data_IF_209749595107
#
_entry.id   IF_209749595107
#
_cell.length_a   1.000
_cell.length_b   1.000
_cell.length_c   1.000
_cell.angle_alpha   90.00
_cell.angle_beta   90.00
_cell.angle_gamma   90.00
#
_symmetry.space_group_name_H-M   'P 1'
#
loop_
_entity.id
_entity.type
_entity.pdbx_description
1 polymer ?
#
# COMPACT_ATOMS: atom_id res chain seq x y z
N UNK A 1 -7.66 0.26 -11.99
CA UNK A 1 -7.71 1.50 -13.23
C UNK A 1 -8.39 2.49 -13.22
N UNK A 2 -9.86 2.28 -13.69
CA UNK A 2 -10.97 3.03 -13.70
C UNK A 2 -11.62 4.01 -12.99
N UNK A 3 -10.98 4.16 -12.18
CA UNK A 3 -11.19 5.25 -10.84
C UNK A 3 -10.05 6.07 -11.06
N UNK A 4 -8.63 5.47 -11.58
CA UNK A 4 -7.33 6.41 -11.64
C UNK A 4 -7.30 7.00 -12.70
N UNK A 5 -7.96 6.31 -13.96
CA UNK A 5 -8.07 6.98 -15.51
C UNK A 5 -9.17 7.76 -15.42
N UNK A 6 -9.97 8.23 -14.68
CA UNK A 6 -10.77 9.49 -14.25
C UNK A 6 -10.48 10.61 -13.52
N UNK A 7 -9.52 10.12 -12.91
CA UNK A 7 -8.43 11.96 -12.26
C UNK A 7 -7.91 12.50 -13.38
N UNK A 8 -7.78 13.98 -12.78
CA UNK A 8 -7.06 14.78 -14.01
C UNK A 8 -5.45 14.65 -13.76
N UNK A 9 -4.77 14.91 -14.83
CA UNK A 9 -2.91 14.73 -14.15
C UNK A 9 -2.93 16.01 -13.03
N UNK A 10 -3.45 17.11 -13.19
CA UNK A 10 -3.09 18.17 -12.26
C UNK A 10 -3.28 17.68 -10.97
N UNK A 11 -4.27 16.62 -10.48
CA UNK A 11 -4.38 15.98 -9.15
C UNK A 11 -3.52 15.31 -9.03
N UNK A 12 -3.28 14.58 -9.81
CA UNK A 12 -1.41 13.90 -9.41
C UNK A 12 -0.37 14.83 -9.07
N UNK A 13 -0.11 15.74 -9.83
CA UNK A 13 0.71 16.87 -9.66
C UNK A 13 0.48 17.63 -8.04
N UNK A 14 -0.54 18.18 -7.88
CA UNK A 14 -1.08 18.61 -6.73
C UNK A 14 -0.85 17.98 -5.66
N UNK A 15 -1.29 16.92 -5.75
CA UNK A 15 -0.86 15.46 -4.49
C UNK A 15 0.56 15.45 -4.50
N UNK A 16 0.94 15.33 -5.26
CA UNK A 16 2.95 15.05 -5.23
C UNK A 16 3.72 16.34 -4.56
N UNK A 17 2.85 17.72 -5.27
CA UNK A 17 3.49 19.22 -4.16
C UNK A 17 3.14 19.20 -2.78
N UNK A 18 1.79 18.43 -2.52
CA UNK A 18 1.95 18.39 -1.30
C UNK A 18 2.60 17.66 0.00
N UNK A 19 2.77 16.46 -1.27
CA UNK A 19 3.66 15.45 0.06
C UNK A 19 5.22 15.77 0.34
N UNK A 20 5.84 16.12 -0.96
CA UNK A 20 6.92 17.34 -0.79
C UNK A 20 7.05 17.74 -0.50
N UNK A 21 6.38 19.33 -0.33
CA UNK A 21 6.17 20.41 0.64
C UNK A 21 6.31 19.63 2.64
N UNK A 22 5.35 19.04 2.60
CA UNK A 22 4.95 18.22 4.01
C UNK A 22 6.25 17.25 4.41
N UNK A 23 6.81 16.60 3.34
CA UNK A 23 8.47 15.98 3.14
C UNK A 23 9.62 17.13 3.91
N UNK A 24 9.67 17.77 3.25
CA UNK A 24 10.92 18.60 3.09
C UNK A 24 11.15 19.38 4.53
N UNK A 25 9.41 19.93 4.54
CA UNK A 25 9.20 20.76 5.83
C UNK A 25 9.73 20.22 6.70
N UNK A 26 8.97 19.02 7.24
CA UNK A 26 9.29 18.08 8.31
C UNK A 26 10.86 17.97 8.46
N UNK A 27 11.27 17.13 7.39
CA UNK A 27 13.03 16.85 7.51
C UNK A 27 13.93 18.12 7.68
N UNK A 28 13.64 19.11 6.82
CA UNK A 28 14.66 20.83 7.74
C UNK A 28 14.26 21.06 8.87
N UNK A 29 13.20 21.11 9.05
CA UNK A 29 12.58 21.95 10.38
C UNK A 29 13.64 20.47 11.83
N UNK A 30 13.18 19.13 11.73
CA UNK A 30 14.47 18.58 12.55
C UNK A 30 15.60 18.57 12.29
N UNK A 31 16.01 18.34 10.67
CA UNK A 31 17.42 18.72 10.56
C UNK A 31 18.41 19.94 11.25
N UNK A 32 17.28 21.23 10.91
CA UNK A 32 17.70 22.26 12.00
C UNK A 32 18.54 22.46 13.72
N UNK A 33 17.05 21.40 13.93
CA UNK A 33 17.35 21.88 15.46
C UNK A 33 18.33 20.68 15.85
N UNK A 34 18.32 19.53 15.27
CA UNK A 34 19.25 18.54 15.56
C UNK A 34 21.14 19.02 15.01
N UNK A 35 21.05 19.22 14.15
CA UNK A 35 22.65 20.23 14.17
C UNK A 35 23.18 21.44 15.41
N UNK A 36 22.01 22.03 15.52
CA UNK A 36 22.07 22.90 16.67
C UNK A 36 22.50 21.87 18.29
N UNK A 37 21.56 21.44 18.13
CA UNK A 37 21.86 20.31 19.31
C UNK A 37 22.79 19.17 19.45
N UNK A 38 23.42 19.07 18.13
CA UNK A 38 24.87 18.64 17.90
C UNK A 38 25.63 19.31 18.23
N UNK A 39 26.01 20.84 17.83
CA UNK A 39 26.88 21.96 18.42
C UNK A 39 26.86 22.04 19.53
N UNK A 40 25.68 22.00 20.41
CA UNK A 40 25.84 22.25 21.94
C UNK A 40 26.29 20.71 22.27
N UNK A 41 26.15 19.20 21.74
CA UNK A 41 26.81 18.48 22.68
C UNK A 41 28.25 18.74 22.31
N UNK A 42 29.15 18.99 21.32
CA UNK A 42 30.75 19.14 21.28
C UNK A 42 31.23 19.98 21.85
N UNK A 43 30.24 21.71 22.53
CA UNK A 43 30.98 22.75 23.40
C UNK A 43 31.01 22.20 24.26
N UNK A 44 29.38 21.55 25.22
CA UNK A 44 29.44 21.29 26.54
C UNK A 44 30.44 19.54 26.38
N UNK A 45 30.74 19.25 25.78
CA UNK A 45 31.87 17.97 25.99
C UNK A 45 30.97 16.67 26.48
N UNK A 46 29.82 16.73 26.07
CA UNK A 46 28.50 15.60 26.16
C UNK A 46 28.25 13.92 25.73
N UNK A 47 29.53 13.97 24.49
CA UNK A 47 28.87 12.75 23.91
C UNK A 47 29.45 11.63 24.90
N UNK A 48 30.79 11.81 25.42
CA UNK A 48 30.85 10.14 26.38
C UNK A 48 29.73 9.84 26.99
N UNK A 49 29.10 11.06 27.49
CA UNK A 49 27.61 10.67 28.68
C UNK A 49 26.86 10.18 28.49
N UNK A 50 26.22 10.60 27.17
CA UNK A 50 24.48 10.44 26.82
C UNK A 50 24.61 9.44 26.76
N UNK A 51 23.50 8.76 27.15
CA UNK A 51 22.74 7.41 27.47
C UNK A 51 21.40 6.90 26.91
N UNK A 52 20.86 6.09 26.03
CA UNK A 52 22.21 4.74 25.66
C UNK A 52 23.15 5.42 24.84
N UNK A 53 24.69 5.01 25.43
CA UNK A 53 25.79 5.59 24.34
C UNK A 53 25.16 4.97 22.80
N UNK A 54 26.37 5.73 22.43
CA UNK A 54 25.72 5.86 21.29
C UNK A 54 24.44 5.89 20.33
N UNK A 55 23.49 5.25 20.93
CA UNK A 55 22.02 5.30 20.24
C UNK A 55 21.41 6.59 20.25
N UNK A 56 21.83 7.57 21.37
CA UNK A 56 21.15 8.64 21.12
C UNK A 56 21.91 9.71 20.32
N UNK A 57 23.13 9.72 20.50
CA UNK A 57 24.46 10.60 19.26
C UNK A 57 23.88 10.49 18.26
N UNK A 58 24.09 8.91 18.36
CA UNK A 58 23.77 8.28 16.61
C UNK A 58 22.06 8.83 16.06
N UNK A 59 21.25 8.63 16.11
CA UNK A 59 20.20 8.86 15.89
C UNK A 59 19.81 10.22 15.49
N UNK A 60 20.52 11.04 16.23
CA UNK A 60 20.51 12.46 16.15
C UNK A 60 21.28 13.11 14.87
N UNK A 61 22.34 12.22 15.12
CA UNK A 61 23.19 12.44 13.61
C UNK A 61 22.47 11.79 12.58
N UNK A 62 21.92 11.06 12.43
CA UNK A 62 20.54 10.39 11.36
C UNK A 62 19.55 12.07 10.98
N UNK A 63 18.76 12.20 12.19
CA UNK A 63 18.37 13.30 11.91
C UNK A 63 18.84 14.43 11.25
N UNK A 64 20.17 15.06 11.91
CA UNK A 64 20.94 16.01 11.14
C UNK A 64 21.44 16.16 9.99
N UNK A 65 21.40 14.73 9.48
CA UNK A 65 21.93 14.33 8.13
C UNK A 65 20.34 13.82 6.99
N UNK A 66 19.37 14.50 7.52
CA UNK A 66 18.42 14.10 6.78
C UNK A 66 18.24 12.74 6.47
N UNK A 67 18.17 11.39 7.37
CA UNK A 67 18.49 10.10 7.05
C UNK A 67 17.00 9.60 7.80
N UNK A 68 16.27 9.45 6.87
CA UNK A 68 14.79 8.95 7.82
C UNK A 68 14.89 7.87 7.60
N UNK A 69 15.64 6.56 7.23
CA UNK A 69 15.52 4.63 6.50
C UNK A 69 15.72 4.20 8.35
N UNK A 70 16.27 4.69 9.20
CA UNK A 70 16.25 4.04 10.49
C UNK A 70 14.99 4.64 11.73
N UNK A 71 14.13 3.52 12.00
CA UNK A 71 13.51 3.83 13.32
C UNK A 71 14.61 3.99 14.35
N UNK A 72 13.73 5.00 15.17
CA UNK A 72 14.33 5.10 17.10
C UNK A 72 13.85 3.20 17.24
N UNK A 73 15.36 2.97 18.48
CA UNK A 73 15.27 1.79 18.92
C UNK A 73 14.46 2.27 20.16
N UNK A 74 14.13 0.55 20.86
CA UNK A 74 13.51 0.60 21.86
C UNK A 74 13.97 1.60 23.36
N UNK A 75 15.34 1.44 23.39
CA UNK A 75 16.19 1.85 24.39
C UNK A 75 16.06 3.16 24.30
N UNK A 76 15.87 4.26 22.70
CA UNK A 76 15.63 5.77 22.93
C UNK A 76 14.01 5.21 23.23
N UNK A 77 13.44 4.80 23.43
CA UNK A 77 11.93 5.11 23.38
C UNK A 77 11.48 4.90 24.69
N UNK A 78 12.47 3.94 25.75
CA UNK A 78 12.51 3.64 27.57
C UNK A 78 13.38 4.70 27.68
N UNK A 79 14.34 5.32 27.21
CA UNK A 79 15.07 6.55 27.71
C UNK A 79 13.64 7.87 27.84
N UNK A 80 12.94 8.03 26.77
CA UNK A 80 11.86 8.82 26.70
C UNK A 80 11.22 9.00 27.66
N UNK A 81 10.44 7.48 28.41
CA UNK A 81 9.58 7.19 29.32
C UNK A 81 10.17 7.33 30.18
N UNK A 82 11.53 7.38 30.56
CA UNK A 82 12.21 7.32 32.16
C UNK A 82 12.88 8.70 32.46
N UNK A 83 13.29 9.49 30.91
CA UNK A 83 13.55 11.16 31.04
C UNK A 83 15.27 10.39 31.50
N UNK A 84 16.05 9.39 31.07
CA UNK A 84 17.17 9.15 31.65
C UNK A 84 17.75 9.01 30.23
N UNK A 85 18.82 10.28 30.05
CA UNK A 85 19.47 10.26 28.63
C UNK A 85 20.98 10.51 29.51
N UNK A 86 21.12 10.42 30.80
CA UNK A 86 22.77 11.03 30.99
C UNK A 86 23.13 9.32 31.75
N UNK A 87 24.15 9.19 31.73
CA UNK A 87 24.86 8.40 32.97
C UNK A 87 24.92 9.05 34.24
N UNK A 88 24.53 7.76 35.16
CA UNK A 88 24.21 7.97 36.54
C UNK A 88 25.78 8.50 37.22
N UNK A 89 26.76 7.49 36.54
CA UNK A 89 28.21 8.31 37.19
C UNK A 89 28.98 9.61 37.14
N UNK A 90 27.70 10.33 36.12
CA UNK A 90 28.87 11.45 35.05
C UNK A 90 28.92 13.01 36.33
N UNK A 91 30.01 13.24 35.94
CA UNK A 91 30.11 14.56 37.07
C UNK A 91 29.01 15.57 36.98
N UNK A 92 28.87 16.22 38.22
CA UNK A 92 27.60 16.95 38.58
C UNK A 92 28.15 18.37 37.76
N UNK A 93 28.67 18.74 37.30
CA UNK A 93 29.03 19.41 36.03
C UNK A 93 28.08 19.41 34.53
N UNK A 94 28.55 17.89 34.43
CA UNK A 94 27.92 17.46 33.26
C UNK A 94 26.44 17.68 32.83
N UNK A 95 25.91 17.05 34.41
CA UNK A 95 24.54 16.86 34.87
C UNK A 95 23.86 17.85 34.08
N UNK A 96 24.64 18.92 35.16
CA UNK A 96 24.15 20.67 35.15
C UNK A 96 23.71 21.12 33.48
N UNK A 97 25.12 20.78 32.86
CA UNK A 97 24.97 21.57 31.26
C UNK A 97 23.95 20.58 30.58
N UNK A 98 23.53 19.26 31.08
CA UNK A 98 22.89 18.48 29.95
C UNK A 98 21.10 18.77 30.19
N UNK A 99 20.82 19.38 31.70
CA UNK A 99 19.86 19.74 32.17
C UNK A 99 19.17 20.97 31.23
N UNK A 100 19.95 21.57 31.04
CA UNK A 100 19.63 22.97 30.25
C UNK A 100 19.37 22.39 28.79
N UNK A 101 19.56 21.24 28.40
CA UNK A 101 19.33 20.92 26.88
C UNK A 101 18.21 19.92 26.86
N UNK A 102 18.23 19.21 27.77
CA UNK A 102 16.99 18.11 27.80
C UNK A 102 15.85 17.77 27.45
N UNK A 103 15.11 19.26 27.74
CA UNK A 103 14.03 19.40 26.83
C UNK A 103 14.24 19.33 25.13
N UNK A 104 15.21 20.35 24.91
CA UNK A 104 15.75 20.08 23.29
C UNK A 104 15.65 18.47 22.74
N UNK A 105 16.22 17.81 23.63
CA UNK A 105 16.68 16.62 23.33
C UNK A 105 15.36 15.34 22.98
N UNK A 106 14.73 15.80 23.97
CA UNK A 106 13.19 15.18 24.08
C UNK A 106 12.39 15.86 23.35
N UNK A 107 12.49 16.84 22.79
CA UNK A 107 11.46 17.17 21.71
C UNK A 107 11.67 17.11 20.33
N UNK A 108 13.39 16.56 20.00
CA UNK A 108 13.45 16.19 19.21
C UNK A 108 13.53 14.77 17.85
N UNK A 109 13.34 13.86 19.67
CA UNK A 109 13.75 12.71 19.42
C UNK A 109 11.86 11.94 19.35
N UNK A 110 11.14 12.86 20.34
CA UNK A 110 9.87 12.45 20.47
C UNK A 110 9.19 13.15 19.02
N UNK A 111 9.49 14.43 18.39
CA UNK A 111 8.93 15.20 17.28
C UNK A 111 9.55 13.92 16.26
N UNK A 112 10.79 13.56 15.97
CA UNK A 112 11.03 12.35 14.94
C UNK A 112 10.01 10.79 15.24
N UNK A 113 10.41 10.10 16.22
CA UNK A 113 9.43 9.43 15.94
C UNK A 113 7.97 9.37 16.22
N UNK A 114 7.34 10.17 16.51
CA UNK A 114 5.87 10.39 16.10
C UNK A 114 5.44 10.84 14.46
N UNK A 115 7.13 11.63 13.98
CA UNK A 115 6.23 10.91 12.44
C UNK A 115 7.50 10.58 11.36
N UNK A 116 7.99 9.63 12.08
CA UNK A 116 8.90 8.50 11.57
C UNK A 116 7.73 8.04 10.36
N UNK A 117 7.25 7.09 10.69
CA UNK A 117 5.94 6.20 10.27
C UNK A 117 5.00 7.13 8.61
N UNK A 118 4.77 7.85 9.20
CA UNK A 118 4.05 9.31 8.72
C UNK A 118 4.92 9.65 7.30
N UNK A 119 6.50 10.17 7.33
CA UNK A 119 6.69 10.17 6.61
C UNK A 119 7.73 9.08 5.57
N UNK A 120 7.73 7.89 6.04
CA UNK A 120 8.28 6.74 5.51
C UNK A 120 7.14 6.52 4.39
N UNK A 121 5.79 7.03 4.98
CA UNK A 121 4.94 6.14 3.61
C UNK A 121 4.65 7.12 3.09
N UNK A 122 4.72 8.70 3.39
CA UNK A 122 4.97 9.91 2.25
C UNK A 122 5.68 9.51 1.25
N UNK A 123 7.02 9.14 1.28
CA UNK A 123 7.97 8.64 0.62
C UNK A 123 7.99 7.61 -0.17
N UNK A 124 7.48 6.32 -0.21
CA UNK A 124 6.97 5.50 -0.34
C UNK A 124 6.02 5.73 -1.47
N UNK A 125 5.13 6.48 -1.24
CA UNK A 125 3.52 7.10 -1.86
C UNK A 125 4.32 8.13 -2.66
N UNK A 126 5.38 8.73 -2.64
CA UNK A 126 5.34 10.22 -3.70
C UNK A 126 6.20 8.82 -5.03
N UNK A 127 6.86 8.09 -5.01
CA UNK A 127 8.35 7.46 -6.05
C UNK A 127 6.56 6.53 -6.77
N UNK A 128 5.62 6.03 -5.95
CA UNK A 128 4.21 5.71 -7.38
C UNK A 128 3.31 6.32 -7.54
N UNK A 129 3.23 7.58 -7.29
CA UNK A 129 2.27 8.96 -8.28
C UNK A 129 2.62 9.23 -9.30
N UNK A 130 4.02 9.37 -10.03
CA UNK A 130 4.12 9.28 -11.09
C UNK A 130 3.97 8.04 -12.13
N UNK A 131 4.43 7.11 -11.77
CA UNK A 131 3.79 5.69 -11.90
C UNK A 131 2.16 5.62 -12.45
N UNK A 132 1.60 5.57 -11.43
CA UNK A 132 0.19 5.99 -11.20
C UNK A 132 -0.65 6.70 -12.12
N UNK A 133 -0.05 7.69 -12.07
CA UNK A 133 -0.53 9.09 -13.44
C UNK A 133 -0.32 8.42 -14.69
N UNK A 134 0.85 8.22 -15.17
CA UNK A 134 1.29 7.43 -16.52
C UNK A 134 0.18 6.15 -16.67
N UNK A 135 0.37 5.41 -15.99
CA UNK A 135 -1.07 4.32 -15.95
C UNK A 135 -3.02 4.73 -16.07
N UNK A 136 -2.80 5.51 -15.61
CA UNK A 136 -4.39 6.40 -15.81
C UNK A 136 -4.47 7.14 -17.24
N UNK A 137 -3.03 7.66 -17.76
CA UNK A 137 -3.40 8.18 -19.23
C UNK A 137 -3.27 6.92 -19.75
N UNK A 138 -2.56 6.07 -19.70
CA UNK A 138 -2.50 4.66 -20.91
C UNK A 138 -3.76 4.30 -20.82
N UNK A 139 -4.72 3.87 -19.89
CA UNK A 139 -5.96 3.01 -19.36
C UNK A 139 -6.74 4.27 -20.45
N UNK A 140 -6.67 5.28 -20.06
CA UNK A 140 -8.12 6.72 -21.02
C UNK A 140 -7.44 6.34 -22.52
N UNK A 141 -6.46 6.42 -23.03
CA UNK A 141 -6.21 6.97 -24.25
C UNK A 141 -6.35 4.91 -24.97
N UNK A 142 -6.22 3.66 -24.23
CA UNK A 142 -6.66 2.82 -24.41
C UNK A 142 -8.29 2.46 -24.84
N UNK A 143 -9.02 3.38 -23.96
CA UNK A 143 -10.68 3.33 -23.82
C UNK A 143 -10.70 4.10 -24.91
N UNK A 144 -10.29 5.18 -25.44
CA UNK A 144 -10.35 6.26 -26.61
C UNK A 144 -10.11 5.46 -28.01
N UNK A 145 -9.17 4.95 -28.06
CA UNK A 145 -8.64 4.01 -29.15
C UNK A 145 -9.90 2.82 -29.14
N UNK A 146 -10.32 2.16 -28.60
CA UNK A 146 -11.12 0.85 -28.79
C UNK A 146 -12.94 1.75 -29.27
N UNK A 147 -13.09 3.00 -28.83
CA UNK A 147 -14.12 3.67 -29.33
C UNK A 147 -13.87 4.16 -30.39
N UNK A 148 -12.72 4.74 -30.95
CA UNK A 148 -12.77 4.62 -32.16
C UNK A 148 -12.90 3.82 -33.31
N UNK A 149 -12.29 2.32 -32.98
CA UNK A 149 -11.58 1.81 -33.60
C UNK A 149 -12.71 0.27 -33.51
N UNK A 150 -13.74 1.05 -32.59
CA UNK A 150 -15.30 0.02 -32.33
C UNK A 150 -14.77 -1.17 -32.06
N UNK A 151 -13.16 -1.18 -31.76
CA UNK A 151 -12.86 -2.55 -31.12
C UNK A 151 -13.17 -3.12 -29.26
N UNK A 152 -12.71 -3.54 -28.90
CA UNK A 152 -12.94 -4.51 -27.12
C UNK A 152 -11.96 -4.89 -27.19
N UNK A 153 -10.66 -4.95 -26.22
CA UNK A 153 -10.02 -5.72 -25.89
C UNK A 153 -10.73 -6.36 -25.37
N UNK A 154 -10.03 -8.05 -25.47
CA UNK A 154 -10.61 -9.28 -24.58
C UNK A 154 -10.75 -8.90 -23.28
N UNK A 155 -9.37 -8.54 -22.68
CA UNK A 155 -9.43 -8.28 -20.61
C UNK A 155 -10.61 -7.68 -20.08
N UNK A 156 -10.98 -6.39 -21.22
CA UNK A 156 -12.55 -5.67 -20.80
C UNK A 156 -13.75 -6.88 -20.92
N UNK A 157 -13.82 -7.73 -21.43
CA UNK A 157 -14.99 -8.37 -21.92
C UNK A 157 -15.42 -8.80 -20.67
N UNK A 158 -14.84 -9.77 -19.94
CA UNK A 158 -15.22 -10.34 -18.55
C UNK A 158 -15.64 -9.24 -17.46
N UNK A 159 -15.12 -7.98 -17.59
CA UNK A 159 -16.05 -6.86 -16.82
C UNK A 159 -16.83 -6.18 -17.16
N UNK A 160 -16.84 -6.29 -18.51
CA UNK A 160 -18.66 -5.66 -19.00
C UNK A 160 -19.89 -7.05 -18.53
N UNK A 161 -19.41 -8.04 -18.84
CA UNK A 161 -20.45 -8.92 -18.96
C UNK A 161 -21.06 -9.03 -16.93
N UNK A 162 -19.50 -9.05 -16.23
CA UNK A 162 -19.83 -8.79 -14.82
C UNK A 162 -20.65 -7.57 -14.47
N UNK A 163 -20.28 -6.66 -15.28
CA UNK A 163 -21.45 -5.47 -14.69
C UNK A 163 -22.83 -5.58 -15.29
N UNK A 164 -22.95 -6.19 -16.65
CA UNK A 164 -24.07 -6.28 -17.02
C UNK A 164 -24.95 -7.37 -16.08
N UNK A 165 -25.01 -8.29 -15.57
CA UNK A 165 -25.08 -9.42 -15.20
C UNK A 165 -25.27 -8.78 -13.48
N UNK A 166 -24.07 -7.97 -12.70
CA UNK A 166 -24.49 -8.14 -11.53
C UNK A 166 -25.67 -7.34 -10.82
N UNK A 167 -26.49 -6.51 -11.54
CA UNK A 167 -27.36 -6.05 -12.03
C UNK A 167 -29.17 -6.50 -11.56
N UNK A 168 -29.20 -7.68 -11.21
CA UNK A 168 -30.80 -8.36 -11.72
C UNK A 168 -30.35 -9.75 -10.91
N UNK A 169 -31.27 -10.49 -10.11
CA UNK A 169 -31.11 -11.46 -9.50
C UNK A 169 -31.08 -12.71 -10.27
N UNK A 170 -31.97 -12.15 -11.71
CA UNK A 170 -31.85 -13.67 -12.97
C UNK A 170 -31.54 -12.78 -14.18
N UNK A 171 -30.22 -12.48 -14.31
CA UNK A 171 -30.47 -11.68 -15.68
C UNK A 171 -31.19 -12.62 -16.72
N UNK A 172 -31.77 -11.61 -17.58
CA UNK A 172 -32.53 -12.54 -18.93
C UNK A 172 -31.70 -13.01 -19.78
N UNK A 173 -30.58 -12.70 -19.97
CA UNK A 173 -29.50 -13.54 -20.63
C UNK A 173 -29.13 -15.15 -20.22
N UNK A 174 -29.43 -15.05 -19.25
CA UNK A 174 -28.76 -16.56 -18.29
C UNK A 174 -30.36 -17.19 -18.48
N UNK A 175 -31.27 -16.48 -18.12
CA UNK A 175 -32.57 -17.42 -18.58
C UNK A 175 -32.77 -17.89 -19.78
N UNK A 176 -32.10 -17.04 -21.28
CA UNK A 176 -32.03 -17.30 -22.14
C UNK A 176 -31.36 -18.72 -22.51
N UNK A 177 -29.57 -18.80 -22.12
CA UNK A 177 -28.61 -19.46 -21.93
C UNK A 177 -28.65 -21.07 -21.25
N UNK A 178 -29.60 -20.75 -20.00
CA UNK A 178 -29.89 -22.01 -19.07
C UNK A 178 -30.83 -23.01 -19.43
N UNK A 179 -31.74 -22.43 -20.32
CA UNK A 179 -32.87 -23.33 -21.28
C UNK A 179 -32.19 -23.95 -22.92
N UNK A 180 -31.24 -23.65 -22.90
CA UNK A 180 -30.68 -24.37 -24.04
C UNK A 180 -29.23 -25.27 -23.91
N UNK A 181 -28.87 -24.77 -22.50
CA UNK A 181 -27.42 -25.92 -22.47
C UNK A 181 -28.25 -26.99 -21.02
N UNK A 182 -27.95 -28.07 -21.29
CA UNK A 182 -28.41 -28.91 -20.38
C UNK A 182 -27.29 -29.71 -19.51
N UNK A 183 -26.47 -29.86 -20.53
CA UNK A 183 -24.57 -30.40 -19.60
C UNK A 183 -23.78 -29.62 -19.91
N UNK A 184 -22.86 -29.10 -18.89
CA UNK A 184 -22.12 -28.04 -18.78
C UNK A 184 -21.00 -28.63 -18.17
N UNK A 185 -19.77 -28.08 -19.45
CA UNK A 185 -17.88 -29.03 -18.55
C UNK A 185 -17.62 -27.73 -18.97
N UNK A 186 -16.81 -27.52 -17.74
CA UNK A 186 -16.01 -26.63 -17.30
C UNK A 186 -14.23 -27.15 -17.36
N UNK A 187 -14.12 -27.21 -18.27
CA UNK A 187 -12.30 -27.68 -18.07
C UNK A 187 -11.26 -26.89 -17.54
N UNK A 188 -10.04 -26.98 -17.33
CA UNK A 188 -9.18 -26.13 -16.71
C UNK A 188 -9.29 -25.38 -15.78
N UNK A 189 -10.39 -25.54 -14.91
CA UNK A 189 -10.76 -24.44 -13.90
C UNK A 189 -9.67 -24.13 -12.64
N UNK A 190 -8.23 -24.63 -12.41
CA UNK A 190 -8.00 -23.74 -11.75
C UNK A 190 -7.17 -22.86 -12.12
N UNK A 191 -7.27 -22.44 -13.54
CA UNK A 191 -7.24 -21.38 -14.02
C UNK A 191 -8.19 -19.94 -14.12
N UNK A 192 -9.24 -20.43 -13.85
CA UNK A 192 -10.39 -19.55 -14.04
C UNK A 192 -10.15 -18.33 -13.16
N UNK A 193 -10.52 -16.98 -13.15
CA UNK A 193 -10.62 -15.97 -12.61
C UNK A 193 -11.68 -15.54 -11.44
N UNK A 194 -11.88 -15.25 -10.75
CA UNK A 194 -12.95 -14.61 -9.94
C UNK A 194 -13.76 -14.09 -10.00
N UNK A 195 -13.57 -13.26 -11.42
CA UNK A 195 -14.60 -12.50 -12.26
C UNK A 195 -15.01 -13.05 -13.59
N UNK A 196 -14.49 -14.39 -13.63
CA UNK A 196 -15.06 -15.25 -14.93
C UNK A 196 -16.00 -16.12 -14.30
N UNK A 197 -15.69 -16.64 -12.73
CA UNK A 197 -16.69 -17.41 -12.19
C UNK A 197 -17.82 -16.57 -11.99
N UNK A 198 -17.83 -15.85 -11.17
CA UNK A 198 -18.89 -14.68 -10.96
C UNK A 198 -19.81 -14.33 -12.13
N UNK A 199 -19.19 -14.39 -13.22
CA UNK A 199 -20.16 -14.12 -14.58
C UNK A 199 -20.74 -16.00 -14.54
N UNK A 200 -20.49 -16.74 -14.70
CA UNK A 200 -20.85 -18.16 -14.66
C UNK A 200 -21.83 -18.57 -13.75
N UNK A 201 -21.74 -18.45 -12.60
CA UNK A 201 -21.88 -19.23 -11.24
C UNK A 201 -23.41 -18.86 -11.48
N UNK A 202 -24.14 -17.57 -11.99
CA UNK A 202 -25.51 -17.27 -11.89
C UNK A 202 -26.20 -18.39 -12.65
N UNK A 203 -25.82 -18.49 -14.00
CA UNK A 203 -25.95 -19.69 -15.08
C UNK A 203 -26.02 -20.49 -15.20
N UNK A 204 -25.20 -21.72 -14.20
CA UNK A 204 -24.44 -22.87 -13.57
C UNK A 204 -26.08 -23.40 -12.51
N UNK A 205 -26.07 -21.81 -11.60
CA UNK A 205 -27.17 -22.62 -10.51
C UNK A 205 -28.85 -21.94 -11.41
N UNK A 206 -29.00 -21.82 -12.18
CA UNK A 206 -30.10 -21.43 -12.92
C UNK A 206 -29.98 -22.82 -13.46
N UNK A 207 -29.26 -23.47 -14.58
CA UNK A 207 -29.35 -24.89 -14.98
C UNK A 207 -29.44 -25.79 -14.05
N UNK A 208 -28.85 -25.99 -12.93
CA UNK A 208 -29.31 -26.77 -11.72
C UNK A 208 -30.53 -26.78 -11.23
N UNK A 209 -31.42 -25.56 -10.99
CA UNK A 209 -32.78 -25.43 -10.48
C UNK A 209 -33.70 -25.40 -11.61
N UNK A 210 -33.23 -25.90 -12.53
CA UNK A 210 -35.00 -26.02 -13.55
C UNK A 210 -34.85 -27.65 -13.49
N UNK A 211 -35.59 -27.96 -12.51
CA UNK A 211 -36.01 -29.59 -12.15
C UNK A 211 -36.54 -30.54 -13.27
N UNK A 212 -36.85 -29.62 -14.35
CA UNK A 212 -37.74 -30.39 -15.32
C UNK A 212 -36.64 -31.04 -16.40
N UNK A 213 -35.60 -31.50 -16.21
CA UNK A 213 -34.55 -31.36 -16.93
C UNK A 213 -33.46 -32.38 -16.54
N UNK A 214 -33.09 -33.36 -16.83
CA UNK A 214 -31.52 -33.96 -16.67
C UNK A 214 -30.49 -33.32 -16.77
N UNK A 215 -30.34 -31.74 -16.19
CA UNK A 215 -29.19 -31.10 -16.46
C UNK A 215 -27.68 -31.31 -15.38
N UNK A 216 -26.84 -31.43 -15.91
CA UNK A 216 -25.73 -31.80 -15.72
C UNK A 216 -24.09 -30.92 -15.35
N UNK A 217 -23.68 -30.71 -14.30
CA UNK A 217 -22.55 -29.57 -14.44
C UNK A 217 -21.29 -30.58 -13.86
N UNK A 218 -20.08 -30.10 -14.98
CA UNK A 218 -18.58 -31.01 -14.71
C UNK A 218 -17.91 -29.93 -14.63
N UNK A 219 -17.24 -29.95 -13.62
CA UNK A 219 -15.85 -29.00 -12.96
C UNK A 219 -14.74 -29.99 -12.83
N UNK A 220 -13.74 -29.59 -14.04
CA UNK A 220 -12.38 -30.05 -14.13
C UNK A 220 -11.49 -29.66 -13.96
N UNK A 221 -10.29 -30.14 -13.08
CA UNK A 221 -8.78 -28.99 -13.38
C UNK A 221 -7.85 -29.88 -12.05
N UNK A 222 -6.41 -29.09 -12.28
CA UNK A 222 -5.66 -30.09 -11.32
C UNK A 222 -5.03 -28.84 -10.74
N UNK A 223 -5.59 -28.74 -9.15
CA UNK A 223 -5.03 -27.32 -8.45
C UNK A 223 -3.13 -26.99 -8.81
N UNK A 224 -2.13 -27.97 -9.01
CA UNK A 224 -1.02 -28.43 -9.50
C UNK A 224 -0.51 -27.87 -10.68
N UNK A 225 -1.50 -28.03 -11.43
CA UNK A 225 -1.18 -27.36 -13.00
C UNK A 225 -1.48 -25.76 -12.95
N UNK A 226 -2.27 -25.29 -11.73
CA UNK A 226 -1.96 -23.84 -12.00
C UNK A 226 -1.01 -22.71 -12.59
N UNK A 227 -0.84 -22.05 -13.40
CA UNK A 227 0.01 -21.47 -14.11
C UNK A 227 0.05 -19.93 -14.08
N UNK A 228 -1.44 -19.80 -13.99
CA UNK A 228 -1.93 -18.60 -14.43
C UNK A 228 -2.27 -17.77 -13.69
N UNK A 229 -1.73 -17.58 -12.37
CA UNK A 229 -1.90 -16.34 -11.59
C UNK A 229 -2.05 -14.96 -11.85
N UNK A 230 -0.67 -14.89 -12.92
CA UNK A 230 -0.27 -13.45 -13.05
C UNK A 230 -1.74 -13.02 -14.07
N UNK A 231 -2.67 -13.51 -14.77
CA UNK A 231 -3.55 -13.38 -15.18
C UNK A 231 -4.80 -13.53 -14.67
N UNK A 232 -4.85 -13.56 -13.33
CA UNK A 232 -5.91 -13.57 -11.86
C UNK A 232 -6.54 -15.41 -12.17
N UNK A 233 -5.95 -15.72 -12.50
CA UNK A 233 -6.19 -17.52 -12.18
C UNK A 233 -6.15 -17.82 -10.64
N UNK A 234 -7.25 -18.10 -10.31
CA UNK A 234 -7.26 -18.29 -8.65
C UNK A 234 -7.87 -19.73 -8.38
N UNK A 235 -7.07 -20.36 -7.75
CA UNK A 235 -6.92 -22.01 -7.60
C UNK A 235 -7.41 -21.92 -6.46
N UNK A 236 -7.53 -20.95 -5.39
CA UNK A 236 -8.17 -21.65 -4.50
C UNK A 236 -9.49 -21.56 -4.62
N UNK A 237 -10.18 -20.67 -5.38
CA UNK A 237 -12.15 -21.32 -5.76
C UNK A 237 -11.87 -22.84 -6.14
N UNK A 238 -10.88 -22.77 -6.70
CA UNK A 238 -11.33 -24.78 -7.23
C UNK A 238 -11.34 -25.71 -6.00
N UNK A 239 -10.72 -25.22 -4.93
CA UNK A 239 -10.69 -25.96 -3.80
C UNK A 239 -11.35 -25.66 -2.98
N UNK A 240 -12.57 -24.79 -3.11
CA UNK A 240 -14.36 -24.21 -2.21
C UNK A 240 -14.86 -24.21 -2.85
N UNK A 241 -14.81 -25.29 -3.69
CA UNK A 241 -15.92 -25.91 -4.58
C UNK A 241 -16.43 -26.79 -4.03
#
# INVERSE_FOLDING_TARGET
>A
LEEVSKKSLSLFFEVEKNISNTVELTKTTLKQKAKKLLQQFHKSELFDFLFPLEQTPKLIRLIANSDWNKKAGKTIEKSLETGVFIKKDSPKEKIKKFKKIRDQVVEILQSYINNWERIRVLIEVRKNITPLAVTGIVAREIIEIQKEQNTLHIAFFNKLINQAVSGSSTPFIYEKLGVRFKNIFIDEFQDTSKIQWSNLAPLLSFAIENEQKNNSIVIVGDAKQSIYRWRNGEVEQFMEL
#
